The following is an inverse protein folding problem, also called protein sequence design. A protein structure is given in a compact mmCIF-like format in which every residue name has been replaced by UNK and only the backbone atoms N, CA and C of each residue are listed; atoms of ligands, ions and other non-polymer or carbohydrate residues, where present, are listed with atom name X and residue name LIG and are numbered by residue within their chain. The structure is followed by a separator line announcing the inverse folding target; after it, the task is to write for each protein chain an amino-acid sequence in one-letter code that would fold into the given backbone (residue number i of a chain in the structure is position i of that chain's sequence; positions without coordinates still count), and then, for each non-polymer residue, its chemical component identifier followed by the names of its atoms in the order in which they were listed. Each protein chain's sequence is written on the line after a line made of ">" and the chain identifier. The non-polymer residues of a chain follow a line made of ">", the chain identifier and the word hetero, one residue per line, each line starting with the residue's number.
data_IF_883987331483
#
_entry.id   IF_883987331483
#
_cell.length_a   1.000
_cell.length_b   1.000
_cell.length_c   1.000
_cell.angle_alpha   90.00
_cell.angle_beta   90.00
_cell.angle_gamma   90.00
#
_symmetry.space_group_name_H-M   'P 1'
#
loop_
_entity.id
_entity.type
_entity.pdbx_description
1 polymer ?
#
# COMPACT_ATOMS: atom_id res chain seq x y z
N UNK A 1 29.46 -2.18 8.12
CA UNK A 1 29.08 -3.12 9.41
C UNK A 1 28.75 -3.80 8.90
N UNK A 2 29.35 -5.57 9.77
CA UNK A 2 29.28 -6.79 8.96
C UNK A 2 28.19 -7.66 10.45
N UNK A 3 26.88 -8.43 9.86
CA UNK A 3 26.00 -8.86 10.77
C UNK A 3 26.12 -10.38 11.04
N UNK A 4 26.55 -10.86 12.06
CA UNK A 4 26.68 -11.91 12.17
C UNK A 4 25.97 -12.82 12.90
N UNK A 5 25.78 -14.41 12.97
CA UNK A 5 25.24 -15.54 14.19
C UNK A 5 26.54 -15.31 15.24
N UNK A 6 25.78 -15.58 16.55
CA UNK A 6 27.05 -15.78 17.57
C UNK A 6 28.22 -16.65 17.35
N UNK A 7 27.84 -17.71 15.87
CA UNK A 7 28.96 -18.71 15.90
C UNK A 7 29.92 -18.02 14.67
N UNK A 8 29.83 -16.76 14.40
CA UNK A 8 30.37 -15.95 13.42
C UNK A 8 30.22 -16.49 11.98
N UNK A 9 29.29 -16.75 11.62
CA UNK A 9 28.57 -17.31 10.21
C UNK A 9 27.68 -16.06 9.75
N UNK A 10 27.65 -15.95 8.48
CA UNK A 10 26.89 -14.19 8.12
C UNK A 10 25.53 -14.63 8.45
N UNK A 11 24.89 -13.63 8.51
CA UNK A 11 23.47 -13.12 8.72
C UNK A 11 22.93 -13.31 6.83
N UNK A 12 21.46 -14.35 6.79
CA UNK A 12 21.46 -13.89 5.51
C UNK A 12 21.15 -12.51 5.30
N UNK A 13 20.42 -11.68 6.43
CA UNK A 13 20.21 -10.37 6.51
C UNK A 13 21.59 -9.17 6.83
N UNK A 14 22.00 -8.33 6.05
CA UNK A 14 22.97 -8.04 6.60
C UNK A 14 22.86 -6.79 7.26
N UNK A 15 21.74 -6.48 8.27
CA UNK A 15 21.34 -5.76 9.06
C UNK A 15 20.96 -5.73 10.49
N UNK A 16 20.99 -4.93 11.43
CA UNK A 16 20.12 -5.13 12.67
C UNK A 16 18.78 -5.93 12.78
N UNK A 17 18.75 -7.06 12.93
CA UNK A 17 17.75 -7.87 12.98
C UNK A 17 17.23 -8.17 14.64
N UNK A 18 17.67 -7.60 15.55
CA UNK A 18 17.36 -7.51 17.26
C UNK A 18 16.50 -6.19 16.85
N UNK A 19 17.36 -4.99 16.52
CA UNK A 19 16.06 -3.96 16.17
C UNK A 19 15.18 -4.22 15.12
N UNK A 20 14.79 -4.84 13.98
CA UNK A 20 13.74 -5.29 13.07
C UNK A 20 13.14 -6.22 13.80
N UNK A 21 13.22 -6.88 14.92
CA UNK A 21 12.59 -8.11 15.68
C UNK A 21 11.29 -6.98 16.36
N UNK A 22 12.51 -5.84 17.25
CA UNK A 22 11.90 -5.44 18.59
C UNK A 22 10.70 -3.95 17.66
N UNK A 23 11.12 -4.15 16.27
CA UNK A 23 10.18 -3.33 15.66
C UNK A 23 8.96 -3.72 15.11
N UNK A 24 8.81 -5.02 14.73
CA UNK A 24 8.05 -6.08 14.35
C UNK A 24 6.92 -5.78 15.34
N UNK A 25 7.28 -6.22 17.10
CA UNK A 25 6.97 -6.66 18.12
C UNK A 25 5.83 -5.00 18.29
N UNK A 26 6.44 -3.91 18.34
CA UNK A 26 5.83 -2.53 18.52
C UNK A 26 4.80 -2.20 17.48
N UNK A 27 5.02 -2.42 15.84
CA UNK A 27 4.30 -2.43 15.06
C UNK A 27 2.98 -3.22 15.31
N UNK A 28 2.86 -4.75 15.92
CA UNK A 28 1.89 -5.14 16.22
C UNK A 28 1.55 -4.96 17.25
N UNK A 29 1.62 -4.63 18.27
CA UNK A 29 0.95 -3.83 19.27
C UNK A 29 0.31 -2.97 19.28
N UNK A 30 0.62 -1.61 17.86
CA UNK A 30 0.00 -0.67 17.87
C UNK A 30 -1.49 -1.12 16.36
N UNK A 31 -0.93 -1.42 15.52
CA UNK A 31 -1.91 -1.89 14.77
C UNK A 31 -2.84 -2.64 15.14
N UNK A 32 -2.62 -4.00 15.89
CA UNK A 32 -3.61 -5.18 16.11
C UNK A 32 -5.27 -4.37 17.17
N UNK A 33 -4.56 -3.55 17.94
CA UNK A 33 -5.79 -2.99 18.76
C UNK A 33 -6.46 -1.94 18.16
N UNK A 34 -6.29 -1.23 16.54
CA UNK A 34 -6.94 -0.61 16.09
C UNK A 34 -7.41 -1.63 14.77
N UNK A 35 -7.45 -2.57 14.30
CA UNK A 35 -8.04 -3.28 13.77
C UNK A 35 -9.47 -3.58 14.81
N UNK A 36 -8.72 -4.44 16.00
CA UNK A 36 -10.08 -4.45 16.59
C UNK A 36 -10.85 -3.51 16.61
N UNK A 37 -10.33 -2.50 16.68
CA UNK A 37 -11.27 -0.85 16.91
C UNK A 37 -12.48 -0.61 16.07
N UNK A 38 -12.02 -1.23 14.73
CA UNK A 38 -12.68 -1.43 13.54
C UNK A 38 -13.86 -2.09 13.74
N UNK A 39 -13.42 -3.25 13.72
CA UNK A 39 -14.25 -4.57 13.86
C UNK A 39 -15.54 -4.14 14.63
N UNK A 40 -14.86 -3.29 15.99
CA UNK A 40 -16.18 -3.80 16.98
C UNK A 40 -16.83 -2.23 16.30
N UNK A 41 -16.65 -0.91 15.86
CA UNK A 41 -17.48 -0.09 15.39
C UNK A 41 -18.11 -1.20 14.49
N UNK A 42 -17.54 -1.59 13.40
CA UNK A 42 -18.61 -2.45 12.39
C UNK A 42 -19.67 -3.41 12.90
N UNK A 43 -19.25 -3.65 13.30
CA UNK A 43 -20.20 -4.65 14.18
C UNK A 43 -20.99 -4.08 15.28
N UNK A 44 -20.43 -3.41 16.06
CA UNK A 44 -21.84 -2.41 16.63
C UNK A 44 -22.86 -1.77 15.91
N UNK A 45 -22.26 -0.69 14.32
CA UNK A 45 -22.86 0.01 13.54
C UNK A 45 -24.28 -1.12 12.77
N UNK A 46 -23.76 -2.12 12.81
CA UNK A 46 -24.34 -3.67 11.93
C UNK A 46 -25.53 -3.68 13.40
N UNK A 47 -25.32 -3.92 14.59
CA UNK A 47 -26.57 -4.06 14.98
C UNK A 47 -27.78 -3.20 15.42
N UNK A 48 -27.05 -1.74 15.45
CA UNK A 48 -27.94 -1.04 15.55
C UNK A 48 -28.81 -0.50 14.18
N UNK A 49 -28.06 -0.70 13.33
CA UNK A 49 -29.02 -0.73 12.10
C UNK A 49 -29.86 -1.92 12.04
N UNK A 50 -29.99 -2.75 12.61
CA UNK A 50 -30.69 -4.15 12.86
C UNK A 50 -31.58 -3.76 13.84
N UNK A 51 -31.24 -3.03 14.79
CA UNK A 51 -32.58 -2.46 15.80
C UNK A 51 -33.09 -1.35 15.11
N UNK A 52 -32.32 -0.41 14.72
CA UNK A 52 -33.35 0.91 13.80
C UNK A 52 -34.53 0.35 13.18
N UNK A 53 -34.04 -1.05 12.00
CA UNK A 53 -34.93 -1.08 11.01
C UNK A 53 -36.04 -2.15 11.80
N UNK A 54 -36.04 -2.66 13.44
CA UNK A 54 -37.20 -3.25 13.79
C UNK A 54 -37.84 -2.26 14.33
N UNK A 55 -37.19 -1.24 14.60
CA UNK A 55 -38.11 -0.14 15.14
C UNK A 55 -39.02 0.79 13.90
N UNK A 56 -38.24 0.78 12.79
CA UNK A 56 -39.33 1.17 11.23
C UNK A 56 -40.46 0.61 11.23
N UNK A 57 -40.00 -0.91 11.42
CA UNK A 57 -41.29 -1.84 11.05
C UNK A 57 -42.14 -1.63 11.96
N UNK A 58 -41.90 -1.47 13.40
CA UNK A 58 -42.95 -1.29 14.45
C UNK A 58 -43.33 0.11 14.41
N UNK A 59 -43.34 1.02 13.83
CA UNK A 59 -43.94 2.14 13.27
C UNK A 59 -45.38 2.09 12.84
N UNK A 60 -44.41 1.19 11.25
CA UNK A 60 -45.57 0.83 10.13
C UNK A 60 -46.59 -0.32 10.59
N UNK A 61 -46.20 -1.08 11.62
CA UNK A 61 -47.51 -2.12 12.50
C UNK A 61 -48.74 -1.29 12.90
N UNK A 62 -47.74 -0.53 13.41
CA UNK A 62 -48.55 0.66 14.63
C UNK A 62 -49.76 1.07 13.94
N UNK A 63 -49.18 1.73 12.78
CA UNK A 63 -49.72 2.82 11.75
C UNK A 63 -50.73 1.58 11.34
N UNK A 64 -50.75 0.71 10.53
CA UNK A 64 -51.31 -0.17 10.17
C UNK A 64 -52.46 -0.45 11.15
N UNK A 65 -52.30 -0.89 11.90
CA UNK A 65 -53.26 -0.81 13.52
C UNK A 65 -54.50 -0.13 13.67
N UNK A 66 -54.15 0.65 13.62
CA UNK A 66 -54.48 2.06 13.82
C UNK A 66 -55.66 2.31 12.57
N UNK A 67 -55.31 2.14 11.33
CA UNK A 67 -55.93 2.17 10.26
C UNK A 67 -57.23 0.85 10.52
N UNK A 68 -56.75 -0.17 10.68
CA UNK A 68 -57.29 -1.44 10.74
C UNK A 68 -58.51 -1.06 11.76
N UNK A 69 -58.19 -0.58 12.86
CA UNK A 69 -58.81 -0.34 13.71
C UNK A 69 -60.02 0.47 13.55
N UNK A 70 -59.88 1.93 12.85
CA UNK A 70 -60.89 2.53 12.49
C UNK A 70 -61.66 2.12 11.50
N UNK A 71 -61.08 1.46 10.56
CA UNK A 71 -62.16 1.10 9.32
C UNK A 71 -63.07 -0.15 9.82
N UNK A 72 -62.29 -0.96 11.12
CA UNK A 72 -63.46 -1.72 11.34
C UNK A 72 -64.51 -1.23 12.53
N UNK A 73 -64.12 -0.19 13.11
CA UNK A 73 -65.06 0.36 14.39
C UNK A 73 -65.91 1.19 13.35
N UNK A 74 -66.06 1.64 12.05
CA UNK A 74 -66.92 2.75 11.96
C UNK A 74 -67.69 1.53 10.44
N UNK A 75 -67.58 0.69 10.80
CA UNK A 75 -68.07 0.12 9.13
C UNK A 75 -69.71 -0.37 9.58
N UNK A 76 -70.46 0.55 8.40
CA UNK A 76 -71.41 0.24 8.44
C UNK A 76 -72.27 1.96 9.23
N UNK A 77 -71.27 2.42 9.36
CA UNK A 77 -71.78 3.86 10.44
C UNK A 77 -71.94 5.33 8.93
N UNK A 78 -73.00 5.48 9.17
CA UNK A 78 -73.79 7.10 8.00
C UNK A 78 -73.63 8.07 8.31
N UNK A 79 -73.11 8.58 9.85
CA UNK A 79 -73.16 9.75 10.54
C UNK A 79 -72.04 10.42 9.95
N UNK A 80 -71.89 11.67 9.56
CA UNK A 80 -71.20 12.59 8.66
C UNK A 80 -70.01 13.05 9.73
N UNK A 81 -70.66 12.87 11.34
CA UNK A 81 -69.51 13.43 12.27
C UNK A 81 -68.49 12.59 12.50
N UNK A 82 -68.83 11.16 12.23
CA UNK A 82 -68.36 10.10 13.09
C UNK A 82 -66.90 9.82 11.89
N UNK A 83 -67.41 9.85 10.17
CA UNK A 83 -66.76 9.57 9.23
C UNK A 83 -65.57 10.77 9.38
N UNK A 84 -65.97 12.16 9.52
CA UNK A 84 -64.80 13.13 9.72
C UNK A 84 -64.09 12.74 10.55
N UNK A 85 -64.45 12.70 11.86
CA UNK A 85 -63.71 12.01 13.17
C UNK A 85 -62.75 11.22 12.43
N UNK A 86 -62.67 10.06 11.70
CA UNK A 86 -62.36 8.75 11.11
C UNK A 86 -61.28 9.41 10.31
N UNK A 87 -61.64 10.33 9.61
CA UNK A 87 -60.32 10.57 8.38
C UNK A 87 -59.74 11.33 9.13
N UNK A 88 -59.81 11.96 10.21
CA UNK A 88 -58.37 13.13 10.52
C UNK A 88 -58.10 12.15 11.14
N UNK A 89 -58.21 11.28 11.89
CA UNK A 89 -57.17 10.31 12.78
C UNK A 89 -56.19 9.46 11.98
N UNK A 90 -56.72 8.49 10.74
CA UNK A 90 -56.25 8.13 9.96
C UNK A 90 -55.20 9.16 9.59
N UNK A 91 -55.61 10.40 8.64
CA UNK A 91 -54.75 11.29 8.32
C UNK A 91 -53.44 11.62 9.35
N UNK A 92 -53.91 11.95 10.75
CA UNK A 92 -52.85 12.02 12.07
C UNK A 92 -52.19 11.13 11.58
N UNK A 93 -52.56 9.69 11.89
CA UNK A 93 -51.68 8.39 12.22
C UNK A 93 -51.05 8.53 11.43
N UNK A 94 -51.03 8.91 9.79
CA UNK A 94 -49.96 8.72 8.99
C UNK A 94 -49.10 9.44 8.69
N UNK A 95 -48.99 11.05 8.89
CA UNK A 95 -48.45 12.19 9.17
C UNK A 95 -47.65 11.86 10.35
N UNK A 96 -47.91 11.48 11.33
CA UNK A 96 -47.01 11.25 12.58
C UNK A 96 -46.31 10.12 12.33
N UNK A 97 -46.81 8.92 12.13
CA UNK A 97 -45.87 8.33 11.33
C UNK A 97 -44.81 8.17 10.31
N UNK A 98 -45.37 9.14 9.68
CA UNK A 98 -44.39 9.02 8.54
C UNK A 98 -43.14 10.26 9.16
N UNK A 99 -43.76 11.18 9.73
CA UNK A 99 -42.54 11.96 10.58
C UNK A 99 -41.63 11.35 11.43
N UNK A 100 -41.96 10.44 11.98
CA UNK A 100 -41.70 9.45 13.22
C UNK A 100 -40.21 8.63 12.34
N UNK A 101 -40.94 7.84 11.25
CA UNK A 101 -40.03 6.86 10.04
C UNK A 101 -38.46 7.88 9.46
N UNK A 102 -39.20 9.52 9.32
CA UNK A 102 -37.91 10.61 8.67
C UNK A 102 -37.14 10.79 9.48
N UNK A 103 -37.58 10.87 10.99
CA UNK A 103 -36.00 10.89 12.04
C UNK A 103 -35.53 9.92 12.61
N UNK A 104 -35.79 8.67 11.91
CA UNK A 104 -35.29 7.65 12.26
C UNK A 104 -34.22 7.32 11.04
N UNK A 105 -34.71 7.59 10.01
CA UNK A 105 -34.00 7.30 9.07
C UNK A 105 -32.65 8.67 9.01
N UNK A 106 -32.69 9.76 9.40
CA UNK A 106 -32.11 10.90 10.00
C UNK A 106 -30.76 9.84 10.72
N UNK A 107 -31.44 9.68 11.86
CA UNK A 107 -30.65 9.13 13.19
C UNK A 107 -29.80 7.91 12.13
N UNK A 108 -30.14 7.01 11.62
CA UNK A 108 -29.68 6.06 10.69
C UNK A 108 -28.32 6.45 9.89
N UNK A 109 -28.65 7.61 9.29
CA UNK A 109 -27.81 8.20 8.64
C UNK A 109 -26.96 8.53 9.33
N UNK A 110 -26.98 9.61 10.16
CA UNK A 110 -25.79 10.36 11.12
C UNK A 110 -25.23 8.66 11.69
N UNK A 111 -25.37 7.83 12.07
CA UNK A 111 -24.81 6.78 12.82
C UNK A 111 -23.78 6.16 11.66
N UNK A 112 -24.42 6.04 10.86
CA UNK A 112 -23.63 5.27 9.60
C UNK A 112 -22.23 6.55 8.89
N UNK A 113 -22.54 7.41 9.09
CA UNK A 113 -21.74 8.56 8.70
C UNK A 113 -20.64 8.55 9.82
N UNK A 114 -21.02 8.71 10.79
CA UNK A 114 -19.94 8.97 12.08
C UNK A 114 -18.80 7.53 11.92
N UNK A 115 -19.82 6.61 11.86
CA UNK A 115 -19.09 5.02 11.90
C UNK A 115 -18.34 5.05 10.70
N UNK A 116 -18.23 5.22 10.01
CA UNK A 116 -17.59 5.68 8.30
C UNK A 116 -16.54 6.90 8.75
N UNK A 117 -16.48 7.65 8.70
CA UNK A 117 -15.62 8.56 9.43
C UNK A 117 -14.47 7.98 10.85
N UNK A 118 -14.94 7.68 11.74
CA UNK A 118 -14.03 6.97 12.31
C UNK A 118 -13.29 5.50 12.10
N UNK A 119 -13.82 4.84 11.29
CA UNK A 119 -13.51 3.70 10.64
C UNK A 119 -12.15 4.59 9.58
N UNK A 120 -12.32 4.96 8.92
CA UNK A 120 -11.77 6.33 7.95
C UNK A 120 -10.12 6.54 8.40
N UNK A 121 -10.34 6.97 9.65
CA UNK A 121 -9.26 7.19 10.70
C UNK A 121 -8.25 6.18 10.79
N UNK A 122 -9.34 5.36 11.60
CA UNK A 122 -8.22 4.17 12.10
C UNK A 122 -7.70 3.52 11.04
N UNK A 123 -8.26 3.21 9.79
CA UNK A 123 -7.50 3.00 8.66
C UNK A 123 -6.24 3.66 8.47
N UNK A 124 -6.75 4.89 8.71
CA UNK A 124 -5.48 5.91 8.11
C UNK A 124 -4.49 6.00 8.72
N UNK A 125 -5.09 5.46 9.96
CA UNK A 125 -3.38 5.40 11.55
C UNK A 125 -2.83 3.71 11.49
N UNK A 126 -3.74 2.90 11.24
CA UNK A 126 -2.85 1.74 10.90
C UNK A 126 -1.87 1.99 9.65
N UNK A 127 -2.11 2.18 8.46
CA UNK A 127 -1.36 2.72 6.98
C UNK A 127 -0.33 3.68 8.05
N UNK A 128 -0.22 4.74 8.45
CA UNK A 128 1.13 5.50 9.40
C UNK A 128 1.73 4.64 10.57
N UNK A 129 1.15 3.96 10.99
CA UNK A 129 1.95 2.83 11.88
C UNK A 129 2.64 1.85 11.56
N UNK A 130 2.09 1.17 10.26
CA UNK A 130 2.79 0.43 9.55
C UNK A 130 3.95 0.66 8.61
N UNK A 131 3.73 2.26 8.19
CA UNK A 131 4.93 2.37 7.30
C UNK A 131 6.14 2.27 7.20
N UNK A 132 6.59 2.72 8.24
CA UNK A 132 8.01 2.78 9.05
C UNK A 132 8.62 1.63 8.75
N UNK A 133 7.83 0.47 9.42
CA UNK A 133 8.29 -0.44 8.83
C UNK A 133 8.27 -1.26 7.55
N UNK A 134 7.15 -1.50 6.97
CA UNK A 134 7.27 -1.69 5.53
C UNK A 134 7.89 -1.44 4.83
N UNK A 135 9.03 0.16 5.11
CA UNK A 135 9.86 0.56 4.16
C UNK A 135 10.81 -0.33 4.13
N UNK A 136 11.34 -0.95 5.34
CA UNK A 136 12.43 -1.57 4.93
C UNK A 136 12.85 -2.81 6.15
N UNK A 137 12.12 -3.26 6.60
CA UNK A 137 11.86 -4.36 6.99
C UNK A 137 11.19 -5.65 6.90
N UNK A 138 10.67 -5.73 5.80
CA UNK A 138 9.91 -7.19 5.45
C UNK A 138 10.93 -7.63 4.44
N UNK A 139 11.45 -8.36 4.54
CA UNK A 139 12.97 -9.66 4.04
C UNK A 139 12.04 -10.23 3.14
N UNK A 140 12.98 -10.24 1.76
CA UNK A 140 13.09 -11.03 0.51
C UNK A 140 11.69 -10.11 -0.21
N UNK A 141 11.24 -8.97 0.00
CA UNK A 141 10.52 -8.27 -1.30
C UNK A 141 10.80 -8.03 -2.09
N UNK A 142 10.40 -8.66 -3.41
CA UNK A 142 10.90 -8.01 -4.34
C UNK A 142 10.01 -6.50 -5.46
N UNK A 143 10.27 -5.85 -5.40
CA UNK A 143 10.27 -4.30 -5.72
C UNK A 143 10.01 -3.86 -7.01
N UNK A 144 9.10 -3.04 -7.34
CA UNK A 144 8.79 -2.47 -8.50
C UNK A 144 8.87 -0.85 -8.19
N UNK A 145 9.42 0.27 -9.17
CA UNK A 145 9.03 1.43 -9.06
C UNK A 145 9.37 1.97 -10.46
N UNK A 146 8.12 3.13 -9.76
CA UNK A 146 7.48 3.55 -11.22
C UNK A 146 7.77 5.32 -10.46
N UNK A 147 8.24 6.19 -12.17
CA UNK A 147 7.86 7.69 -11.64
C UNK A 147 7.19 8.26 -12.95
N UNK A 148 6.55 8.92 -12.92
CA UNK A 148 5.63 9.40 -13.94
C UNK A 148 5.68 11.08 -13.99
N UNK A 149 6.09 11.94 -15.08
CA UNK A 149 5.87 13.32 -15.10
C UNK A 149 5.03 13.83 -15.63
N UNK A 150 3.52 14.12 -14.44
CA UNK A 150 2.13 14.65 -14.62
C UNK A 150 2.67 16.70 -14.20
N UNK A 151 2.28 17.21 -14.94
CA UNK A 151 1.94 18.82 -14.35
C UNK A 151 3.23 19.62 -14.30
N UNK A 152 4.36 18.71 -14.24
CA UNK A 152 5.89 19.38 -14.46
C UNK A 152 6.10 19.14 -12.62
N UNK A 153 5.09 18.23 -12.65
CA UNK A 153 5.56 17.01 -11.13
C UNK A 153 5.81 15.80 -11.03
N UNK A 154 7.11 15.22 -10.67
CA UNK A 154 7.54 13.91 -11.13
C UNK A 154 6.43 13.27 -9.50
N UNK A 155 5.42 12.62 -9.45
CA UNK A 155 4.86 11.64 -8.96
C UNK A 155 5.63 10.23 -9.12
N UNK A 156 5.73 9.55 -7.72
CA UNK A 156 5.75 8.01 -8.18
C UNK A 156 5.89 6.92 -7.25
N UNK A 157 5.37 5.78 -7.20
CA UNK A 157 4.68 4.92 -6.38
C UNK A 157 5.86 3.89 -6.64
N UNK A 158 6.06 2.73 -5.44
CA UNK A 158 6.91 1.91 -5.22
C UNK A 158 5.70 0.69 -4.65
N UNK A 159 5.55 -0.41 -5.32
CA UNK A 159 5.05 -1.98 -5.56
C UNK A 159 6.21 -2.66 -4.98
N UNK A 160 5.59 -3.08 -4.19
CA UNK A 160 6.61 -4.30 -3.10
C UNK A 160 5.54 -5.54 -2.93
N UNK A 161 6.03 -6.82 -2.84
CA UNK A 161 5.53 -8.08 -2.63
C UNK A 161 6.30 -9.14 -2.12
N UNK A 162 5.84 -9.62 -1.43
CA UNK A 162 6.37 -11.39 -0.56
C UNK A 162 5.17 -12.37 -0.07
N UNK A 163 5.04 -13.31 -0.47
CA UNK A 163 4.48 -14.43 0.05
C UNK A 163 2.82 -14.01 0.26
N UNK A 164 2.95 -13.36 -0.80
CA UNK A 164 1.18 -12.96 -0.59
C UNK A 164 1.01 -11.67 -0.71
N UNK A 165 1.44 -11.03 0.70
CA UNK A 165 1.46 -9.84 0.96
C UNK A 165 1.65 -8.62 -0.49
N UNK A 166 1.13 -8.20 -0.46
CA UNK A 166 1.52 -6.50 -1.43
C UNK A 166 1.39 -5.45 -0.61
N UNK A 167 2.50 -4.20 -1.37
CA UNK A 167 1.96 -3.05 -0.47
C UNK A 167 2.40 -1.97 -1.46
N UNK A 168 2.24 -0.89 -1.11
CA UNK A 168 2.03 0.33 -2.48
C UNK A 168 2.80 1.85 -1.70
N UNK A 169 4.04 2.01 -1.81
CA UNK A 169 3.93 3.62 -1.35
C UNK A 169 3.92 4.40 -2.78
N UNK A 170 3.01 5.65 -2.28
CA UNK A 170 3.47 6.60 -2.98
C UNK A 170 4.83 7.49 -2.06
N UNK A 171 5.35 7.64 -3.66
CA UNK A 171 6.99 8.49 -3.54
C UNK A 171 7.19 9.61 -3.71
N UNK A 172 7.13 10.41 -2.78
CA UNK A 172 7.86 12.06 -3.07
C UNK A 172 9.08 12.39 -3.75
N UNK A 173 9.65 12.85 -4.31
CA UNK A 173 11.20 13.02 -5.00
C UNK A 173 11.38 14.42 -4.42
N UNK A 174 12.61 14.99 -4.50
CA UNK A 174 13.27 16.34 -3.91
C UNK A 174 13.49 17.35 -5.55
N UNK A 175 12.92 16.23 -6.25
CA UNK A 175 12.85 17.38 -7.85
C UNK A 175 11.61 17.51 -8.48
N UNK A 176 10.90 18.26 -8.87
CA UNK A 176 9.82 18.02 -9.77
C UNK A 176 10.44 18.00 -11.17
N UNK A 177 10.98 18.25 -11.69
CA UNK A 177 11.64 17.47 -13.36
C UNK A 177 12.81 17.06 -13.50
N UNK A 178 12.84 16.24 -14.24
CA UNK A 178 14.28 15.40 -14.57
C UNK A 178 14.34 15.11 -15.85
N UNK A 179 15.62 15.57 -16.01
CA UNK A 179 16.15 15.67 -17.62
C UNK A 179 17.42 14.72 -17.80
N UNK A 180 17.53 14.23 -19.06
CA UNK A 180 18.56 13.20 -19.20
C UNK A 180 20.00 13.89 -18.67
N UNK A 181 20.15 15.04 -18.74
CA UNK A 181 21.67 15.94 -18.03
C UNK A 181 21.95 15.55 -16.53
N UNK A 182 20.48 15.50 -16.22
CA UNK A 182 20.76 15.69 -14.19
C UNK A 182 21.18 13.84 -14.06
N UNK A 183 21.33 13.04 -14.82
CA UNK A 183 21.86 11.91 -14.80
C UNK A 183 23.05 11.34 -15.35
N UNK A 184 22.90 11.74 -16.92
CA UNK A 184 24.31 11.69 -17.58
C UNK A 184 23.82 11.93 -19.06
N UNK A 185 25.11 12.38 -19.48
CA UNK A 185 24.88 13.28 -20.83
C UNK A 185 24.48 11.77 -21.88
N UNK A 186 23.29 11.89 -23.09
CA UNK A 186 23.47 10.37 -24.01
C UNK A 186 23.17 11.66 -25.06
N UNK A 187 23.83 11.14 -26.09
CA UNK A 187 23.42 10.80 -27.56
C UNK A 187 22.93 9.41 -28.22
N UNK A 188 22.62 9.53 -29.09
CA UNK A 188 21.05 8.61 -29.51
C UNK A 188 21.35 8.81 -31.68
N UNK A 189 21.13 7.11 -32.31
CA UNK A 189 21.28 7.80 -33.32
C UNK A 189 19.63 7.24 -33.98
N UNK A 190 19.71 8.40 -35.05
CA UNK A 190 18.56 8.46 -35.65
C UNK A 190 18.60 8.81 -36.94
N UNK A 191 17.69 8.36 -37.56
CA UNK A 191 17.01 9.01 -39.11
C UNK A 191 16.60 10.68 -39.48
N UNK A 192 17.75 11.23 -40.30
CA UNK A 192 17.33 12.41 -40.58
C UNK A 192 17.43 12.82 -41.52
N UNK A 193 16.50 13.70 -42.45
CA UNK A 193 16.13 14.13 -43.82
C UNK A 193 16.86 15.54 -44.19
N UNK A 194 17.80 15.16 -45.22
CA UNK A 194 19.01 16.62 -45.24
C UNK A 194 18.91 16.61 -46.74
N UNK A 195 18.63 17.50 -46.68
CA UNK A 195 19.12 18.29 -48.22
C UNK A 195 17.75 18.76 -49.17
N UNK A 196 18.01 19.69 -49.55
CA UNK A 196 16.99 20.53 -50.23
C UNK A 196 16.48 20.55 -51.68
N UNK A 197 17.43 19.52 -52.32
CA UNK A 197 16.78 19.26 -53.99
C UNK A 197 16.06 18.12 -53.79
N UNK A 198 17.24 16.92 -52.78
CA UNK A 198 17.18 15.48 -52.42
C UNK A 198 16.92 15.17 -51.35
N UNK A 199 15.16 14.46 -50.84
CA UNK A 199 14.93 14.28 -49.48
C UNK A 199 16.12 13.07 -49.37
N UNK A 200 17.54 12.68 -49.04
CA UNK A 200 18.65 12.00 -48.66
C UNK A 200 18.20 11.81 -47.21
N UNK A 201 17.77 10.44 -46.57
CA UNK A 201 17.85 10.20 -45.33
C UNK A 201 19.28 9.63 -45.05
N UNK A 202 20.19 10.27 -44.06
CA UNK A 202 21.27 10.04 -43.51
C UNK A 202 21.42 9.86 -41.56
N UNK A 203 22.36 9.20 -41.63
CA UNK A 203 22.40 9.05 -40.22
C UNK A 203 22.64 10.02 -38.94
N UNK A 204 22.15 10.71 -38.31
CA UNK A 204 22.40 11.60 -37.44
C UNK A 204 22.92 10.93 -36.06
N UNK A 205 23.47 11.63 -35.08
CA UNK A 205 23.67 11.74 -33.46
C UNK A 205 22.97 12.80 -33.11
N UNK A 206 21.81 12.49 -32.27
CA UNK A 206 21.17 13.41 -31.69
C UNK A 206 21.54 13.37 -30.49
N UNK A 207 22.07 14.68 -29.54
CA UNK A 207 22.02 14.59 -28.35
C UNK A 207 20.28 15.08 -28.05
N UNK A 208 20.33 13.93 -26.34
CA UNK A 208 19.36 13.87 -25.98
C UNK A 208 19.35 14.54 -24.35
N UNK A 209 20.61 15.42 -24.13
CA UNK A 209 20.84 15.57 -22.94
C UNK A 209 19.43 16.47 -22.04
N UNK A 210 19.21 17.42 -23.32
CA UNK A 210 18.05 18.53 -22.86
C UNK A 210 16.69 17.45 -22.85
N UNK A 211 16.77 16.52 -23.13
CA UNK A 211 15.06 15.73 -23.30
C UNK A 211 14.71 15.45 -21.90
N UNK A 212 13.36 15.48 -21.57
CA UNK A 212 13.07 15.36 -20.34
C UNK A 212 12.67 13.73 -20.21
N UNK A 213 12.50 13.11 -18.88
CA UNK A 213 12.51 11.57 -18.56
C UNK A 213 10.86 12.06 -17.85
N UNK A 214 9.97 11.83 -19.43
CA UNK A 214 8.74 11.44 -18.72
C UNK A 214 7.71 10.60 -17.67
N UNK A 215 8.42 9.23 -17.98
CA UNK A 215 8.30 7.91 -17.33
C UNK A 215 9.54 6.92 -16.93
N UNK A 216 9.74 6.58 -16.11
CA UNK A 216 10.82 5.17 -15.05
C UNK A 216 9.95 4.50 -14.76
N UNK A 217 9.79 2.74 -15.00
CA UNK A 217 9.59 2.03 -14.87
C UNK A 217 10.68 0.89 -14.26
N UNK A 218 10.57 0.56 -13.03
CA UNK A 218 12.15 -0.54 -12.48
C UNK A 218 11.68 -1.49 -11.98
N UNK A 219 11.76 -2.84 -12.19
CA UNK A 219 11.52 -3.85 -11.79
C UNK A 219 12.57 -5.02 -11.90
N UNK A 220 13.03 -5.67 -10.72
CA UNK A 220 13.85 -6.49 -10.44
C UNK A 220 15.53 -6.11 -11.42
N UNK A 221 15.51 -6.46 -12.81
CA UNK A 221 16.84 -6.23 -13.40
C UNK A 221 16.15 -5.30 -14.46
N UNK A 222 14.97 -5.43 -14.92
CA UNK A 222 14.56 -4.69 -16.53
C UNK A 222 14.54 -2.77 -15.72
N UNK A 223 14.11 -1.73 -16.66
CA UNK A 223 14.39 -0.79 -16.79
C UNK A 223 13.99 -0.26 -18.19
N UNK A 224 12.97 0.25 -17.89
CA UNK A 224 12.07 1.09 -19.38
C UNK A 224 11.84 2.73 -18.70
N UNK A 225 12.23 3.64 -19.68
CA UNK A 225 11.91 5.13 -19.65
C UNK A 225 11.62 6.14 -20.83
N UNK A 226 11.04 6.63 -20.95
CA UNK A 226 10.95 7.68 -21.90
C UNK A 226 11.10 9.08 -21.76
N UNK A 227 12.37 9.29 -23.22
CA UNK A 227 12.71 10.91 -23.17
C UNK A 227 12.21 11.44 -23.79
N UNK A 228 11.77 12.59 -23.91
CA UNK A 228 10.59 13.65 -24.65
C UNK A 228 11.28 14.85 -24.63
N UNK A 229 11.69 15.58 -25.67
CA UNK A 229 11.76 17.03 -26.08
C UNK A 229 10.35 17.67 -25.55
N UNK A 230 11.12 18.79 -25.13
CA UNK A 230 9.80 20.12 -24.87
C UNK A 230 8.92 20.14 -25.83
N UNK A 231 8.85 20.11 -27.14
CA UNK A 231 7.44 20.27 -27.84
C UNK A 231 6.69 18.79 -28.27
N UNK A 232 7.52 17.18 -27.88
CA UNK A 232 6.68 16.27 -28.00
C UNK A 232 7.18 15.59 -28.86
N UNK A 233 7.79 16.73 -30.10
CA UNK A 233 7.98 16.16 -31.64
C UNK A 233 8.93 14.87 -31.66
N UNK A 234 10.48 14.54 -30.64
CA UNK A 234 10.88 13.58 -30.73
C UNK A 234 10.49 12.57 -29.03
N UNK A 235 10.60 11.70 -29.47
CA UNK A 235 10.05 10.68 -28.34
C UNK A 235 10.99 9.32 -28.56
N UNK A 236 11.57 9.03 -27.16
CA UNK A 236 12.67 7.73 -27.27
C UNK A 236 11.76 6.91 -26.59
N UNK A 237 11.70 5.34 -26.46
CA UNK A 237 11.52 4.86 -25.29
C UNK A 237 12.63 3.85 -24.71
N UNK A 238 12.87 4.06 -24.19
CA UNK A 238 14.28 2.73 -24.23
C UNK A 238 13.96 1.78 -22.83
N UNK A 239 14.47 0.44 -22.82
CA UNK A 239 14.15 -0.62 -22.78
C UNK A 239 15.11 -1.52 -22.34
N UNK A 240 15.55 -1.86 -21.04
CA UNK A 240 16.67 -3.03 -20.67
C UNK A 240 16.47 -3.62 -19.83
N UNK A 241 17.55 -4.89 -19.95
CA UNK A 241 17.21 -6.33 -18.89
C UNK A 241 18.70 -6.17 -18.73
N UNK A 242 18.96 -7.33 -18.45
CA UNK A 242 20.12 -8.32 -18.44
C UNK A 242 20.89 -8.57 -19.95
N UNK A 243 19.77 -8.86 -19.98
CA UNK A 243 19.85 -9.87 -21.66
C UNK A 243 19.48 -8.85 -23.09
N UNK A 244 18.45 -8.23 -23.46
CA UNK A 244 18.48 -6.98 -24.12
C UNK A 244 17.85 -5.60 -23.91
N UNK A 245 18.84 -4.49 -24.61
CA UNK A 245 18.16 -3.79 -24.83
C UNK A 245 17.50 -3.12 -26.06
N UNK A 246 16.57 -2.29 -25.92
CA UNK A 246 15.83 -1.77 -26.98
C UNK A 246 15.52 -0.76 -27.16
N UNK A 247 15.45 0.26 -28.01
CA UNK A 247 15.18 2.01 -28.42
C UNK A 247 14.42 2.09 -29.27
N UNK A 248 13.23 2.70 -28.91
CA UNK A 248 12.28 2.58 -29.64
C UNK A 248 12.05 4.54 -30.08
N UNK A 249 12.38 5.20 -30.99
CA UNK A 249 12.29 6.14 -31.85
C UNK A 249 10.76 6.44 -32.25
N UNK A 250 9.98 7.05 -32.04
CA UNK A 250 8.34 7.39 -32.35
C UNK A 250 8.28 5.25 -32.62
N UNK A 251 7.77 5.00 -33.50
CA UNK A 251 7.55 3.66 -33.87
C UNK A 251 8.68 3.08 -34.34
N UNK A 252 9.97 3.42 -34.84
CA UNK A 252 11.01 2.98 -35.02
C UNK A 252 12.07 2.08 -34.23
N UNK A 253 12.09 0.98 -34.23
CA UNK A 253 12.95 0.04 -33.58
C UNK A 253 14.56 0.88 -34.11
N UNK A 254 15.51 1.30 -33.34
CA UNK A 254 16.61 1.38 -33.21
C UNK A 254 17.85 0.54 -32.97
N UNK A 255 17.35 -0.31 -32.34
CA UNK A 255 17.89 -1.51 -31.87
C UNK A 255 17.78 -2.56 -33.04
N UNK A 256 16.91 -2.95 -33.64
CA UNK A 256 16.66 -3.76 -35.16
C UNK A 256 17.02 -3.07 -36.19
N UNK A 257 17.56 -1.60 -36.70
CA UNK A 257 18.31 -1.35 -37.51
C UNK A 257 19.86 -1.41 -37.84
N UNK A 258 20.03 -2.11 -38.91
CA UNK A 258 21.64 -2.76 -39.51
C UNK A 258 22.23 -1.19 -39.30
N UNK A 259 21.72 -0.11 -39.66
CA UNK A 259 22.95 1.04 -39.58
C UNK A 259 22.36 1.95 -38.52
N UNK A 260 21.48 2.18 -37.85
CA UNK A 260 21.58 2.54 -36.35
C UNK A 260 22.53 2.16 -35.60
N UNK A 261 21.72 0.76 -34.95
CA UNK A 261 22.48 -0.73 -33.92
C UNK A 261 24.13 -0.03 -33.74
N UNK A 262 24.54 -0.22 -34.46
CA UNK A 262 26.16 -0.24 -34.56
C UNK A 262 26.69 1.07 -34.04
N UNK A 263 25.97 2.17 -34.35
CA UNK A 263 26.85 3.42 -33.43
C UNK A 263 25.54 4.09 -32.33
N UNK A 264 24.88 2.76 -31.89
CA UNK A 264 24.80 2.66 -30.36
C UNK A 264 25.94 2.92 -29.27
N UNK A 265 25.76 3.56 -28.41
CA UNK A 265 27.07 3.71 -27.48
C UNK A 265 26.29 3.14 -25.95
N UNK A 266 26.74 1.66 -26.20
CA UNK A 266 26.54 0.74 -25.32
C UNK A 266 26.60 1.20 -23.45
N UNK A 267 27.81 1.46 -23.98
CA UNK A 267 28.77 1.84 -22.61
C UNK A 267 27.54 2.85 -21.79
N UNK A 268 27.44 4.03 -21.86
CA UNK A 268 26.66 5.37 -22.01
C UNK A 268 25.77 4.93 -21.53
N UNK A 269 24.61 3.95 -22.06
CA UNK A 269 23.37 4.14 -21.99
C UNK A 269 23.30 2.85 -21.08
N UNK A 270 23.93 1.86 -20.78
CA UNK A 270 24.64 1.11 -19.48
C UNK A 270 24.54 1.79 -18.36
N UNK A 271 25.32 2.77 -18.31
CA UNK A 271 25.68 4.26 -17.10
C UNK A 271 24.46 4.89 -16.97
N UNK A 272 23.54 4.85 -17.74
CA UNK A 272 22.34 6.30 -17.55
C UNK A 272 21.35 5.00 -17.20
N UNK A 273 21.05 3.89 -17.48
CA UNK A 273 20.37 2.81 -16.83
C UNK A 273 20.20 2.81 -15.35
N UNK A 274 21.83 2.51 -14.72
CA UNK A 274 22.10 2.10 -13.58
C UNK A 274 21.54 3.66 -12.83
N UNK A 275 22.26 4.61 -13.41
CA UNK A 275 21.75 5.78 -12.28
C UNK A 275 20.49 6.31 -12.39
N UNK A 276 19.40 5.86 -13.29
CA UNK A 276 17.71 5.30 -13.42
C UNK A 276 17.72 4.52 -11.93
N UNK A 277 17.90 3.23 -11.72
CA UNK A 277 18.26 2.77 -10.66
C UNK A 277 18.09 3.44 -9.88
N UNK A 278 19.41 4.11 -9.30
CA UNK A 278 20.22 4.90 -8.31
C UNK A 278 18.84 6.05 -7.74
N UNK A 279 17.99 6.63 -8.86
CA UNK A 279 17.47 7.63 -8.78
C UNK A 279 16.41 7.76 -7.74
N UNK A 280 15.46 6.18 -7.68
CA UNK A 280 14.68 6.04 -6.50
C UNK A 280 15.29 5.73 -5.40
N UNK A 281 16.47 5.48 -5.30
CA UNK A 281 17.14 5.63 -3.88
C UNK A 281 17.48 6.82 -3.46
N UNK A 282 18.64 7.97 -4.23
CA UNK A 282 18.43 9.27 -3.91
C UNK A 282 17.50 10.14 -3.93
N UNK A 283 16.89 10.09 -4.83
CA UNK A 283 15.67 11.24 -5.03
C UNK A 283 14.76 11.15 -3.87
N UNK A 284 14.30 10.16 -3.68
CA UNK A 284 13.11 9.77 -3.01
C UNK A 284 13.04 10.53 -1.49
N UNK A 285 12.64 11.73 -1.19
CA UNK A 285 12.38 12.96 -0.18
C UNK A 285 11.53 11.86 1.22
N UNK A 286 10.42 11.33 1.04
CA UNK A 286 9.52 10.86 1.71
C UNK A 286 8.56 9.58 0.86
N UNK A 287 8.37 8.76 1.82
CA UNK A 287 7.45 7.39 1.05
C UNK A 287 5.85 7.46 2.17
N UNK A 288 5.09 7.32 1.49
CA UNK A 288 3.78 6.95 2.13
C UNK A 288 3.22 5.69 2.00
N UNK A 289 3.28 4.59 2.95
CA UNK A 289 2.07 3.68 2.62
C UNK A 289 0.89 3.81 2.26
N UNK A 290 0.13 3.52 0.81
CA UNK A 290 -1.05 4.14 0.35
C UNK A 290 -2.02 2.56 1.28
N UNK A 291 -1.13 1.40 0.57
CA UNK A 291 -1.85 0.33 1.00
C UNK A 291 -1.22 -0.88 0.98
N UNK A 292 -2.23 -2.22 1.89
CA UNK A 292 -1.54 -3.23 2.03
C UNK A 292 -2.69 -4.22 1.55
N UNK A 293 -2.25 -5.47 0.63
CA UNK A 293 -3.21 -6.60 0.28
C UNK A 293 -2.70 -7.59 0.82
N UNK A 294 -3.86 -8.51 0.89
CA UNK A 294 -3.33 -10.04 0.83
C UNK A 294 -4.32 -10.74 0.48
N UNK A 295 -3.19 -11.71 -0.62
CA UNK A 295 -4.22 -12.21 -1.57
C UNK A 295 -4.89 -11.32 -2.80
N UNK A 296 -4.80 -10.04 -2.82
CA UNK A 296 -5.54 -9.74 -3.80
C UNK A 296 -6.86 -8.39 -3.31
N UNK A 297 -6.79 -8.33 -1.93
CA UNK A 297 -7.60 -8.34 -0.94
C UNK A 297 -7.14 -6.83 -0.03
N UNK A 298 -7.49 -5.56 0.32
CA UNK A 298 -7.50 -4.91 1.08
C UNK A 298 -6.95 -5.09 2.60
N UNK A 299 -5.53 -5.10 3.18
CA UNK A 299 -6.04 -5.75 4.52
C UNK A 299 -6.50 -5.07 5.56
N UNK A 300 -6.52 -3.55 4.96
CA UNK A 300 -6.90 -2.57 6.23
C UNK A 300 -8.27 -2.55 6.23
N UNK A 301 -9.08 -2.14 4.70
CA UNK A 301 -10.28 -2.41 4.62
C UNK A 301 -11.23 -3.32 5.06
N UNK A 302 -10.47 -5.06 4.91
CA UNK A 302 -11.28 -6.07 4.84
C UNK A 302 -10.74 -6.97 6.64
N UNK A 303 -10.03 -5.80 7.60
CA UNK A 303 -9.59 -6.34 8.64
C UNK A 303 -8.69 -7.42 8.94
N UNK A 304 -7.86 -7.47 8.14
CA UNK A 304 -6.87 -8.82 7.81
C UNK A 304 -5.49 -8.20 7.70
N UNK A 305 -5.56 -7.02 8.71
CA UNK A 305 -4.17 -6.71 9.28
C UNK A 305 -3.45 -7.73 9.97
N UNK A 306 -3.78 -8.68 10.89
CA UNK A 306 -3.09 -9.06 11.36
C UNK A 306 -2.87 -10.96 10.84
N UNK A 307 -3.43 -10.99 9.72
CA UNK A 307 -3.04 -12.05 8.82
C UNK A 307 -2.25 -11.59 7.63
N UNK A 308 -1.78 -10.73 8.08
CA UNK A 308 -0.22 -10.03 7.26
C UNK A 308 0.85 -9.69 8.07
N UNK A 309 0.52 -9.78 9.63
CA UNK A 309 1.42 -9.21 10.39
C UNK A 309 1.68 -11.05 10.61
N UNK A 310 0.89 -11.96 10.44
CA UNK A 310 1.40 -13.46 10.59
C UNK A 310 2.16 -13.85 9.68
N UNK A 311 2.24 -13.61 8.07
CA UNK A 311 3.02 -14.26 7.01
C UNK A 311 4.58 -13.07 7.46
N UNK A 312 4.67 -12.25 7.94
CA UNK A 312 5.95 -11.70 8.05
C UNK A 312 6.27 -12.16 9.23
N UNK A 313 5.84 -12.66 11.05
CA UNK A 313 6.66 -13.25 11.47
C UNK A 313 6.58 -14.50 11.07
N UNK A 314 6.17 -15.28 9.98
CA UNK A 314 6.85 -16.46 9.29
C UNK A 314 8.06 -16.54 8.85
N UNK A 315 7.88 -15.08 8.05
CA UNK A 315 9.47 -14.70 7.65
C UNK A 315 10.83 -14.24 8.62
N UNK A 316 10.42 -13.82 9.21
CA UNK A 316 11.31 -13.65 10.87
C UNK A 316 11.39 -14.57 11.76
N UNK A 317 10.12 -15.61 11.94
CA UNK A 317 10.44 -16.47 12.56
C UNK A 317 11.22 -17.54 12.17
N UNK A 318 11.35 -17.80 10.93
CA UNK A 318 12.76 -18.73 10.18
C UNK A 318 14.05 -18.37 10.94
N UNK A 319 14.57 -16.74 10.78
CA UNK A 319 15.76 -16.22 11.24
C UNK A 319 15.63 -16.62 12.96
N UNK A 320 14.61 -16.24 13.97
CA UNK A 320 14.92 -16.50 14.98
C UNK A 320 15.18 -17.40 15.51
N UNK A 321 14.94 -18.31 14.81
CA UNK A 321 14.62 -20.13 15.29
C UNK A 321 16.46 -20.28 14.77
N UNK A 322 16.99 -19.82 13.94
CA UNK A 322 18.74 -19.73 13.56
C UNK A 322 18.98 -19.12 14.37
N UNK A 323 19.13 -18.08 15.02
CA UNK A 323 19.94 -17.37 15.82
C UNK A 323 19.63 -17.99 17.11
N UNK A 324 18.83 -18.77 17.70
CA UNK A 324 18.83 -19.61 19.13
C UNK A 324 19.19 -20.90 18.51
N UNK A 325 19.24 -21.56 17.60
CA UNK A 325 20.31 -22.83 17.05
C UNK A 325 21.57 -22.88 17.26
N UNK A 326 21.89 -21.13 16.52
CA UNK A 326 23.34 -21.53 16.71
C UNK A 326 24.22 -20.64 17.79
N UNK A 327 23.15 -19.99 18.53
CA UNK A 327 23.66 -19.32 19.78
C UNK A 327 23.57 -20.34 20.72
N UNK A 328 24.76 -19.40 22.14
CA UNK A 328 24.60 -20.26 23.32
C UNK A 328 23.69 -20.50 24.13
N UNK A 329 22.98 -19.34 24.16
CA UNK A 329 21.43 -19.27 25.17
C UNK A 329 20.00 -19.55 24.42
N UNK A 330 19.89 -20.92 24.54
CA UNK A 330 18.49 -20.71 23.86
C UNK A 330 17.63 -19.94 24.34
N UNK A 331 17.56 -19.41 25.41
CA UNK A 331 16.19 -18.31 26.28
C UNK A 331 16.63 -16.71 25.18
N UNK A 332 17.79 -16.48 24.42
CA UNK A 332 17.62 -15.40 23.46
C UNK A 332 17.90 -15.55 21.99
N UNK A 333 17.54 -14.35 21.54
CA UNK A 333 17.74 -13.94 20.01
C UNK A 333 18.81 -13.91 20.14
N UNK A 334 19.97 -13.52 19.16
CA UNK A 334 21.52 -12.79 19.71
C UNK A 334 22.06 -12.93 18.29
N UNK A 335 22.48 -11.59 18.02
CA UNK A 335 23.64 -11.37 16.66
C UNK A 335 24.47 -10.53 17.31
N UNK A 336 25.63 -11.09 16.42
CA UNK A 336 27.04 -9.75 16.60
C UNK A 336 27.00 -8.60 15.30
N UNK A 337 27.65 -8.19 16.12
CA UNK A 337 27.71 -6.82 14.80
C UNK A 337 29.15 -6.40 14.99
N UNK A 338 29.72 -6.08 13.76
CA UNK A 338 31.55 -5.87 13.68
C UNK A 338 31.20 -4.86 12.82
N UNK A 339 32.26 -3.94 13.47
CA UNK A 339 32.25 -2.30 13.15
C UNK A 339 33.36 -2.31 12.19
N UNK A 340 33.55 -1.24 11.19
CA UNK A 340 35.12 -0.66 10.52
C UNK A 340 35.79 -0.85 11.57
N UNK A 341 36.95 -1.35 12.42
CA UNK A 341 37.91 -0.99 13.36
C UNK A 341 38.22 -2.46 14.33
N UNK A 342 37.76 -3.37 13.97
CA UNK A 342 37.37 -4.71 14.58
C UNK A 342 36.48 -5.10 15.85
N UNK A 343 35.55 -3.66 16.43
CA UNK A 343 34.65 -3.53 17.73
C UNK A 343 33.91 -4.71 17.32
N UNK A 344 33.53 -5.72 18.28
CA UNK A 344 32.88 -6.16 18.42
C UNK A 344 31.62 -6.76 19.18
N UNK A 345 30.33 -6.56 18.94
CA UNK A 345 28.98 -5.97 20.24
C UNK A 345 28.23 -6.54 19.84
N UNK A 346 27.55 -7.43 20.98
CA UNK A 346 26.58 -8.42 20.66
C UNK A 346 25.10 -7.59 21.22
N UNK A 347 24.21 -7.55 19.90
CA UNK A 347 22.70 -7.56 20.44
C UNK A 347 21.87 -8.88 21.11
N UNK A 348 20.88 -8.82 21.18
CA UNK A 348 19.95 -9.52 21.84
C UNK A 348 19.09 -9.21 22.97
N UNK A 349 17.33 -9.97 22.25
CA UNK A 349 16.05 -9.84 23.22
C UNK A 349 16.06 -11.65 23.51
N UNK A 350 15.18 -11.46 25.15
CA UNK A 350 15.24 -12.95 25.20
C UNK A 350 13.71 -13.35 24.64
N UNK A 351 13.63 -14.30 24.63
CA UNK A 351 12.17 -14.96 24.28
C UNK A 351 11.25 -14.31 24.92
N UNK A 352 11.73 -14.88 26.68
CA UNK A 352 10.40 -14.18 27.66
C UNK A 352 9.89 -12.82 27.85
N UNK A 353 10.51 -11.66 26.92
CA UNK A 353 10.71 -10.17 26.84
C UNK A 353 9.66 -10.31 26.03
N UNK A 354 9.97 -10.81 24.75
CA UNK A 354 9.68 -10.68 23.46
C UNK A 354 7.98 -11.37 23.68
N UNK A 355 7.71 -12.68 23.81
CA UNK A 355 6.65 -13.62 24.29
C UNK A 355 5.89 -12.54 25.37
N UNK A 356 6.16 -11.90 26.38
CA UNK A 356 5.48 -11.46 27.31
C UNK A 356 4.77 -9.69 26.97
N UNK A 357 5.51 -9.53 25.88
CA UNK A 357 5.40 -7.90 25.53
C UNK A 357 3.96 -8.67 24.10
N UNK A 358 4.16 -9.62 23.04
CA UNK A 358 2.91 -9.99 22.62
C UNK A 358 1.80 -10.70 22.83
N UNK A 359 2.28 -11.35 24.45
CA UNK A 359 1.22 -11.47 24.88
C UNK A 359 0.04 -10.77 25.55
N UNK A 360 0.80 -9.39 25.65
CA UNK A 360 -0.06 -8.17 25.97
C UNK A 360 -1.19 -7.80 25.28
N UNK A 361 -1.03 -8.27 24.25
CA UNK A 361 -2.06 -7.72 23.35
C UNK A 361 -3.40 -8.72 22.80
N UNK A 362 -3.46 -10.00 23.95
CA UNK A 362 -4.49 -10.94 23.96
C UNK A 362 -4.22 -12.14 22.48
N UNK A 363 -5.02 -12.46 22.41
CA UNK A 363 -4.68 -14.25 21.31
C UNK A 363 -4.29 -14.48 20.37
N UNK A 364 -4.00 -12.94 19.25
CA UNK A 364 -3.32 -12.81 18.96
C UNK A 364 -2.10 -12.38 18.55
N UNK A 365 -1.49 -11.84 19.72
CA UNK A 365 0.01 -11.66 20.17
C UNK A 365 0.52 -12.66 20.59
N UNK A 366 -0.30 -13.86 21.60
CA UNK A 366 0.12 -15.32 21.47
C UNK A 366 0.26 -16.09 20.36
N UNK A 367 -0.41 -16.18 19.29
CA UNK A 367 -0.53 -16.31 18.45
C UNK A 367 1.17 -16.03 17.58
N UNK A 368 1.41 -14.36 17.48
CA UNK A 368 2.70 -13.55 16.45
C UNK A 368 3.29 -14.59 17.63
N UNK A 369 3.17 -15.04 18.89
CA UNK A 369 4.29 -15.12 19.93
C UNK A 369 4.92 -16.68 19.27
N UNK A 370 4.05 -17.39 18.95
CA UNK A 370 4.16 -19.06 18.10
C UNK A 370 5.14 -19.15 17.14
N UNK A 371 4.32 -17.76 16.47
CA UNK A 371 4.68 -18.28 14.82
C UNK A 371 6.28 -17.47 15.11
N UNK A 372 6.61 -16.63 15.79
CA UNK A 372 8.27 -16.23 16.03
C UNK A 372 9.22 -17.50 16.35
N UNK A 373 8.51 -18.27 17.24
CA UNK A 373 9.22 -19.44 17.93
C UNK A 373 9.98 -18.98 19.25
N UNK A 374 9.09 -17.47 19.75
CA UNK A 374 9.63 -16.99 21.63
C UNK A 374 8.73 -17.81 22.38
N UNK A 375 7.72 -18.46 21.87
CA UNK A 375 6.86 -18.55 22.80
C UNK A 375 6.65 -20.42 22.78
N UNK A 376 6.47 -21.25 23.65
CA UNK A 376 5.88 -22.92 23.54
C UNK A 376 4.97 -22.46 22.35
N UNK A 377 5.10 -24.26 21.88
CA UNK A 377 3.83 -24.11 21.02
C UNK A 377 2.05 -24.96 21.23
#
# INVERSE_FOLDING_TARGET
>A
MKYTFQDSTELPVQRDFIQDLQDFIRISKEAIPLEKSIIGIKQGNKEEKAISQRRLEEIDKFQKDVIDYMEERVQGVESEEILEIKARTIETSSTVSMLKKNERLEDIDRLNRQALMEVQQLETRILATLSPFFETSIYGAENAYYASAEDKELKGRQVSSVNGVQYEFELNFAHGALKVEDLRELTLPVWAKSGILSREEKVKKMDVSDFHITNIEYEGNSVKTVLQDKDAEHMFTLSADDRTLRIMYGDHDITGDEKLAPLIDREALYMFMVKLKEFFTKSVKSRRLRQVLLDGKNAVEENIVFDCLKLIAGIYGKLVRECIERGYTKGEVTIKMEEPGSVRTEKYVSKSEASSELSAIGSEGMELARILGVAEA
#
